data_IF_169096158044
#
_entry.id   IF_169096158044
#
_cell.length_a   1.000
_cell.length_b   1.000
_cell.length_c   1.000
_cell.angle_alpha   90.00
_cell.angle_beta   90.00
_cell.angle_gamma   90.00
#
_symmetry.space_group_name_H-M   'P 1'
#
loop_
_entity.id
_entity.type
_entity.pdbx_description
1 polymer ?
#
# COMPACT_ATOMS: atom_id res chain seq x y z
N UNK A 1 17.31 -0.78 0.26
CA UNK A 1 17.54 -1.93 -0.07
C UNK A 1 16.78 -2.38 0.73
N UNK A 2 17.25 -2.96 1.80
CA UNK A 2 16.71 -3.95 3.26
C UNK A 2 15.18 -3.00 3.77
N UNK A 3 15.23 -2.06 3.76
CA UNK A 3 13.72 -1.79 4.15
C UNK A 3 12.39 -2.48 3.44
N UNK A 4 12.30 -2.11 2.47
CA UNK A 4 11.19 -2.52 1.43
C UNK A 4 11.01 -4.14 1.27
N UNK A 5 12.39 -5.01 1.74
CA UNK A 5 12.89 -6.40 1.79
C UNK A 5 11.86 -6.70 3.10
N UNK A 6 12.40 -6.16 4.10
CA UNK A 6 12.10 -6.29 5.40
C UNK A 6 10.31 -6.11 5.59
N UNK A 7 10.05 -5.13 4.84
CA UNK A 7 8.44 -4.77 4.96
C UNK A 7 7.64 -5.28 4.15
N UNK A 8 8.21 -6.10 3.23
CA UNK A 8 7.14 -6.98 2.34
C UNK A 8 6.64 -8.42 2.89
N UNK A 9 8.40 -8.66 3.60
CA UNK A 9 8.18 -9.62 4.63
C UNK A 9 6.91 -9.86 6.09
N UNK A 10 7.53 -8.48 6.45
CA UNK A 10 6.35 -8.38 7.65
C UNK A 10 5.39 -7.92 7.69
N UNK A 11 5.28 -7.10 6.37
CA UNK A 11 3.67 -6.51 6.07
C UNK A 11 2.62 -6.97 5.21
N UNK A 12 3.54 -7.45 4.01
CA UNK A 12 2.99 -8.03 2.75
C UNK A 12 2.92 -6.48 1.80
N UNK A 13 2.42 -7.29 0.43
CA UNK A 13 2.64 -6.66 -0.70
C UNK A 13 1.97 -5.10 -0.49
N UNK A 14 0.63 -5.29 0.29
CA UNK A 14 -0.32 -4.46 0.39
C UNK A 14 -0.20 -2.84 0.92
N UNK A 15 1.23 -3.28 1.70
CA UNK A 15 1.63 -2.17 2.72
C UNK A 15 2.94 -1.70 2.15
N UNK A 16 3.54 -2.11 0.99
CA UNK A 16 4.92 -1.61 -0.12
C UNK A 16 4.61 -0.51 -0.40
N UNK A 17 3.40 -0.01 -1.12
CA UNK A 17 2.76 1.31 -1.89
C UNK A 17 2.30 2.54 -1.18
N UNK A 18 2.08 2.35 0.19
CA UNK A 18 1.44 3.18 1.31
C UNK A 18 2.33 2.97 2.37
N UNK A 19 1.77 4.34 3.18
CA UNK A 19 2.34 3.66 4.78
C UNK A 19 1.72 3.00 5.41
N UNK A 20 2.62 2.29 6.53
CA UNK A 20 1.61 1.55 7.21
C UNK A 20 1.12 2.49 8.75
N UNK A 21 -0.08 1.83 8.78
CA UNK A 21 -1.03 2.09 9.80
C UNK A 21 -0.94 1.34 10.89
N UNK A 22 -1.72 1.97 12.15
CA UNK A 22 -2.53 1.23 12.97
C UNK A 22 -3.17 0.14 12.86
N UNK A 23 -3.93 0.05 11.63
CA UNK A 23 -5.19 -0.83 11.28
C UNK A 23 -4.45 -2.07 10.37
N UNK A 24 -2.91 -1.56 10.16
CA UNK A 24 -2.40 -2.59 9.41
C UNK A 24 -1.47 -3.70 10.44
N UNK A 25 -1.49 -3.85 11.51
CA UNK A 25 -0.95 -4.50 12.84
C UNK A 25 -1.40 -5.35 13.32
N UNK A 26 -1.33 -6.98 13.45
CA UNK A 26 -1.94 -7.86 13.95
C UNK A 26 -2.52 -7.41 15.62
N UNK A 27 -3.18 -8.51 16.13
CA UNK A 27 -4.11 -8.13 17.53
C UNK A 27 -2.68 -8.45 18.20
N UNK A 28 -1.89 -9.66 17.86
CA UNK A 28 -0.48 -9.76 19.03
C UNK A 28 0.28 -8.14 18.88
N UNK A 29 0.61 -7.66 17.71
CA UNK A 29 1.46 -6.68 17.53
C UNK A 29 0.61 -5.23 18.39
N UNK A 30 -0.75 -5.31 18.05
CA UNK A 30 -1.63 -4.23 19.55
C UNK A 30 -1.08 -4.62 20.62
N UNK A 31 -1.63 -5.99 21.42
CA UNK A 31 -0.57 -6.37 22.56
C UNK A 31 0.32 -6.21 22.89
N UNK A 32 1.44 -5.90 22.25
CA UNK A 32 2.62 -5.93 22.56
C UNK A 32 3.16 -4.59 22.51
N UNK A 33 2.39 -3.90 21.42
CA UNK A 33 2.35 -1.76 21.65
C UNK A 33 1.88 -1.78 23.14
N UNK A 34 0.63 -2.06 23.67
CA UNK A 34 -0.30 -1.90 24.67
C UNK A 34 0.59 -2.71 25.87
N UNK A 35 1.81 -3.12 25.89
CA UNK A 35 2.15 -3.66 26.73
C UNK A 35 3.35 -2.75 27.43
N UNK A 36 3.57 -1.51 26.71
CA UNK A 36 4.90 -0.57 26.77
C UNK A 36 6.11 -0.81 26.71
N UNK A 37 6.15 -2.41 25.89
CA UNK A 37 7.58 -2.64 25.52
C UNK A 37 8.30 -1.88 24.43
N UNK A 38 7.55 -1.38 23.75
CA UNK A 38 7.70 -0.39 22.76
C UNK A 38 7.42 1.01 22.95
N UNK A 39 7.58 2.30 23.18
CA UNK A 39 6.97 3.61 23.22
C UNK A 39 8.11 4.73 22.67
N UNK A 40 7.26 5.94 22.11
CA UNK A 40 8.03 6.91 21.81
C UNK A 40 7.49 7.88 23.19
N UNK A 41 9.13 8.69 23.58
CA UNK A 41 8.55 8.66 25.05
C UNK A 41 8.91 10.55 24.85
N UNK A 42 9.23 11.25 23.40
CA UNK A 42 9.56 12.69 23.57
C UNK A 42 10.70 12.51 22.19
N UNK A 43 11.11 13.79 22.43
CA UNK A 43 12.72 14.61 21.37
C UNK A 43 13.39 14.25 22.60
N UNK A 44 15.16 14.19 21.83
CA UNK A 44 15.76 14.76 23.02
C UNK A 44 16.07 16.50 22.45
N UNK A 45 17.15 17.01 23.55
CA UNK A 45 17.56 18.28 23.28
C UNK A 45 17.70 18.65 21.77
N UNK A 46 18.27 18.02 21.02
CA UNK A 46 18.44 18.30 19.56
C UNK A 46 17.24 18.39 18.94
N UNK A 47 16.03 17.95 18.93
CA UNK A 47 14.53 17.08 18.54
C UNK A 47 14.78 16.25 17.79
N UNK A 48 15.59 15.21 17.78
CA UNK A 48 15.56 13.62 17.90
C UNK A 48 14.51 12.75 18.75
N UNK A 49 13.78 12.12 17.65
CA UNK A 49 12.91 11.30 18.55
C UNK A 49 13.52 10.16 19.38
N UNK A 50 12.97 9.70 20.61
CA UNK A 50 13.52 8.57 21.43
C UNK A 50 12.87 7.55 21.43
N UNK A 51 12.96 6.41 20.99
CA UNK A 51 12.12 5.11 21.12
C UNK A 51 13.07 4.16 21.85
N UNK A 52 11.84 4.21 23.06
CA UNK A 52 12.14 3.30 24.06
C UNK A 52 11.47 1.85 23.80
N UNK A 53 12.28 0.85 24.19
CA UNK A 53 12.37 -0.12 24.65
C UNK A 53 12.42 -0.86 25.85
N UNK A 54 11.51 -1.68 26.03
CA UNK A 54 11.57 -2.64 27.56
C UNK A 54 11.96 -3.68 27.44
N UNK A 55 12.78 -4.78 26.72
CA UNK A 55 12.83 -6.18 26.76
C UNK A 55 11.87 -6.93 27.46
N UNK A 56 11.69 -6.82 29.09
CA UNK A 56 11.60 -6.97 29.99
C UNK A 56 9.70 -7.82 30.40
N UNK A 57 8.90 -6.36 29.55
CA UNK A 57 7.73 -6.41 29.34
C UNK A 57 7.45 -7.50 28.46
N UNK A 58 8.39 -8.57 27.73
CA UNK A 58 7.84 -9.54 27.13
C UNK A 58 7.27 -10.65 27.67
N UNK A 59 6.25 -11.41 27.17
CA UNK A 59 5.12 -12.19 27.57
C UNK A 59 5.88 -13.36 27.16
N UNK A 60 6.78 -13.76 25.27
CA UNK A 60 6.51 -15.10 24.79
C UNK A 60 7.51 -14.93 23.98
N UNK A 61 7.80 -15.74 23.16
CA UNK A 61 8.90 -16.19 21.98
C UNK A 61 8.48 -15.90 20.73
N UNK A 62 6.92 -15.67 20.49
CA UNK A 62 6.71 -15.24 18.74
C UNK A 62 6.58 -13.67 18.84
N UNK A 63 6.95 -13.19 20.27
CA UNK A 63 6.63 -11.37 19.99
C UNK A 63 7.81 -10.80 18.66
N UNK A 64 9.32 -11.59 18.55
CA UNK A 64 10.45 -10.70 17.85
C UNK A 64 9.48 -10.65 16.16
N UNK A 65 8.77 -11.07 16.03
CA UNK A 65 7.95 -10.31 14.48
C UNK A 65 6.72 -9.22 14.95
N UNK A 66 6.24 -9.15 16.32
CA UNK A 66 5.82 -8.28 16.30
C UNK A 66 6.51 -7.08 17.27
N UNK A 67 7.03 -7.47 17.55
CA UNK A 67 8.62 -6.26 17.94
C UNK A 67 8.80 -5.52 17.02
N UNK A 68 9.74 -6.42 15.81
CA UNK A 68 9.67 -6.03 14.39
C UNK A 68 8.68 -5.07 14.01
N UNK A 69 7.69 -5.31 13.61
CA UNK A 69 6.57 -4.71 13.01
C UNK A 69 6.08 -3.41 13.90
N UNK A 70 5.95 -3.41 15.48
CA UNK A 70 5.73 -2.12 15.94
C UNK A 70 7.00 -1.50 15.85
N UNK A 71 8.06 -1.90 16.05
CA UNK A 71 9.47 -0.76 15.88
C UNK A 71 9.38 -0.20 14.57
N UNK A 72 9.44 -0.96 13.49
CA UNK A 72 9.15 -0.03 11.89
C UNK A 72 8.11 0.96 12.27
N UNK A 73 6.88 0.47 12.63
CA UNK A 73 5.83 1.26 12.96
C UNK A 73 6.19 2.73 13.56
N UNK A 74 6.55 2.44 14.53
CA UNK A 74 6.86 3.66 15.38
C UNK A 74 8.07 4.12 14.72
N UNK A 75 8.86 3.56 14.19
CA UNK A 75 9.95 4.27 13.61
C UNK A 75 9.47 4.99 12.71
N UNK A 76 8.56 4.73 11.68
CA UNK A 76 7.58 5.44 10.58
C UNK A 76 6.89 6.71 11.12
N UNK A 77 6.70 6.46 12.37
CA UNK A 77 5.77 7.25 12.83
C UNK A 77 5.98 8.75 13.94
N UNK A 78 7.10 8.26 14.40
CA UNK A 78 8.23 8.76 15.07
C UNK A 78 8.96 9.88 13.76
N UNK A 79 9.24 9.57 12.71
CA UNK A 79 9.46 10.27 11.58
C UNK A 79 8.52 11.02 11.08
N UNK A 80 7.27 11.23 11.21
CA UNK A 80 6.05 11.95 10.92
C UNK A 80 5.81 13.19 11.46
N UNK A 81 5.70 12.26 12.46
CA UNK A 81 5.29 13.41 14.05
C UNK A 81 6.18 14.16 14.27
N UNK A 82 7.62 13.94 14.19
CA UNK A 82 8.87 14.98 14.63
C UNK A 82 9.16 14.97 13.12
N UNK A 83 8.53 15.66 12.36
CA UNK A 83 9.12 16.44 11.03
C UNK A 83 10.59 17.07 10.62
N UNK A 84 10.90 17.97 11.52
CA UNK A 84 12.18 18.44 11.62
C UNK A 84 13.17 17.09 12.10
N UNK A 85 13.06 16.52 12.47
CA UNK A 85 13.96 15.52 13.07
C UNK A 85 14.20 14.06 12.10
N UNK A 86 13.67 14.46 10.38
CA UNK A 86 13.62 13.55 9.29
C UNK A 86 15.29 13.07 9.03
N UNK A 87 15.54 14.97 9.26
CA UNK A 87 17.33 14.70 9.26
C UNK A 87 17.96 14.25 10.10
N UNK A 88 17.79 14.61 11.39
CA UNK A 88 18.59 14.05 12.36
C UNK A 88 18.38 12.78 12.98
N UNK A 89 17.59 11.54 12.45
CA UNK A 89 17.48 10.66 12.46
C UNK A 89 16.53 10.34 14.30
N UNK A 90 16.59 8.92 14.39
CA UNK A 90 16.03 8.70 15.73
C UNK A 90 17.26 7.86 16.95
N UNK A 91 16.82 8.34 17.90
CA UNK A 91 17.52 7.42 19.19
C UNK A 91 16.49 6.01 19.77
N UNK A 92 17.29 5.07 19.65
CA UNK A 92 16.54 3.84 20.30
C UNK A 92 17.28 3.87 21.66
N UNK A 93 16.69 3.93 22.55
CA UNK A 93 17.03 3.75 23.76
C UNK A 93 16.50 2.14 24.33
N UNK A 94 17.06 1.60 25.00
CA UNK A 94 16.84 -0.10 25.31
C UNK A 94 17.11 0.35 26.79
N UNK A 95 16.36 -0.20 27.32
CA UNK A 95 16.29 0.04 28.93
C UNK A 95 16.14 -1.36 30.11
N UNK A 96 17.04 -2.07 30.14
CA UNK A 96 16.92 -3.26 30.96
C UNK A 96 17.32 -3.41 32.40
N UNK A 97 16.86 -3.13 33.51
CA UNK A 97 17.07 -2.63 34.59
C UNK A 97 16.58 -3.81 35.55
N UNK A 98 17.43 -4.95 36.45
CA UNK A 98 16.89 -5.63 37.12
C UNK A 98 16.10 -5.83 38.14
N UNK A 99 16.04 -4.64 38.61
CA UNK A 99 14.77 -3.87 39.42
C UNK A 99 13.40 -3.96 38.56
N UNK A 100 13.33 -3.93 37.51
CA UNK A 100 12.16 -4.69 37.11
C UNK A 100 11.28 -5.78 37.37
N UNK A 101 10.50 -5.94 38.62
CA UNK A 101 10.34 -7.73 38.61
C UNK A 101 9.04 -7.70 37.76
N UNK A 102 9.33 -9.46 37.22
CA UNK A 102 8.83 -9.79 36.94
C UNK A 102 8.99 -11.14 35.72
N UNK A 103 10.46 -11.18 35.75
CA UNK A 103 11.39 -12.61 35.06
C UNK A 103 12.69 -12.76 35.84
N UNK A 104 13.07 -13.18 35.81
CA UNK A 104 14.21 -13.88 36.99
C UNK A 104 15.45 -13.59 36.19
N UNK A 105 16.56 -12.92 36.64
CA UNK A 105 17.63 -12.89 36.02
C UNK A 105 18.88 -13.98 35.17
N UNK A 106 18.29 -15.12 36.28
CA UNK A 106 18.70 -16.35 35.65
C UNK A 106 18.18 -16.72 34.33
N UNK A 107 16.92 -16.49 33.61
CA UNK A 107 16.15 -16.09 32.82
C UNK A 107 17.14 -15.64 31.21
N UNK A 108 17.62 -14.42 31.56
CA UNK A 108 17.95 -13.94 30.42
C UNK A 108 19.05 -14.23 30.42
N UNK A 109 19.95 -14.68 31.18
CA UNK A 109 21.66 -15.07 30.73
C UNK A 109 21.25 -17.00 30.67
N UNK A 110 20.14 -17.54 30.50
CA UNK A 110 19.93 -19.31 30.45
C UNK A 110 19.28 -18.68 29.24
N UNK A 111 18.73 -17.67 28.73
CA UNK A 111 17.97 -17.42 27.55
C UNK A 111 18.54 -18.23 26.03
N UNK A 112 18.33 -18.64 25.70
CA UNK A 112 19.09 -19.53 24.64
C UNK A 112 19.05 -18.36 23.13
N UNK A 113 18.37 -17.58 23.30
CA UNK A 113 17.54 -16.32 22.76
C UNK A 113 19.24 -15.30 22.41
N UNK A 114 19.92 -15.39 23.45
CA UNK A 114 21.12 -14.29 23.11
C UNK A 114 22.16 -14.74 21.96
N UNK A 115 21.99 -16.29 22.58
CA UNK A 115 23.29 -17.32 21.97
C UNK A 115 22.59 -17.75 20.49
N UNK A 116 21.59 -17.69 19.73
CA UNK A 116 20.56 -18.37 18.91
C UNK A 116 21.06 -17.27 17.92
N UNK A 117 22.28 -17.32 16.88
CA UNK A 117 22.65 -16.79 16.49
C UNK A 117 21.57 -15.64 15.21
N UNK A 118 20.38 -16.78 14.77
CA UNK A 118 19.53 -15.95 14.13
C UNK A 118 18.25 -14.84 14.71
N UNK A 119 18.44 -14.72 16.16
CA UNK A 119 17.76 -13.41 16.78
C UNK A 119 18.85 -12.16 16.67
N UNK A 120 20.31 -12.18 16.65
CA UNK A 120 20.82 -11.26 16.40
C UNK A 120 21.16 -10.61 14.95
N UNK A 121 21.06 -11.96 14.18
CA UNK A 121 20.93 -11.78 12.98
C UNK A 121 19.17 -11.10 12.17
N UNK A 122 18.44 -11.23 13.14
CA UNK A 122 17.34 -10.64 12.92
C UNK A 122 17.27 -9.23 13.23
N UNK A 123 17.94 -9.23 14.10
CA UNK A 123 18.16 -7.63 15.11
C UNK A 123 19.14 -6.49 14.01
N UNK A 124 20.10 -7.05 13.56
CA UNK A 124 20.49 -6.23 12.55
C UNK A 124 19.80 -6.22 11.26
N UNK A 125 19.10 -6.93 10.90
CA UNK A 125 17.92 -6.98 9.68
C UNK A 125 17.27 -6.17 9.74
N UNK A 126 16.60 -5.72 10.96
CA UNK A 126 15.69 -4.74 11.57
C UNK A 126 16.72 -3.45 11.86
N UNK A 127 17.52 -3.25 12.62
CA UNK A 127 17.92 -1.75 12.57
C UNK A 127 18.51 -1.51 11.33
N UNK A 128 19.25 -2.19 10.25
CA UNK A 128 19.29 -1.59 8.66
C UNK A 128 18.50 -1.25 7.82
N UNK A 129 17.03 -2.40 8.53
CA UNK A 129 15.97 -1.89 7.99
C UNK A 129 15.02 -0.61 7.97
N UNK A 130 14.76 0.06 9.55
CA UNK A 130 13.96 0.85 9.78
C UNK A 130 14.41 2.25 9.00
N UNK A 131 13.62 2.52 8.43
CA UNK A 131 13.55 4.30 7.48
C UNK A 131 13.52 5.12 8.02
N UNK A 132 14.97 4.90 9.25
CA UNK A 132 15.36 6.12 9.72
C UNK A 132 16.96 6.01 10.21
N UNK A 133 17.27 7.27 9.86
CA UNK A 133 18.86 7.25 10.40
C UNK A 133 19.19 6.84 11.62
N UNK A 134 19.78 6.03 12.08
CA UNK A 134 19.91 5.18 13.96
C UNK A 134 20.95 6.39 14.36
N UNK A 135 20.84 7.69 14.72
CA UNK A 135 21.61 8.46 15.28
C UNK A 135 22.13 7.86 16.51
N UNK A 136 21.45 7.00 17.49
CA UNK A 136 22.41 6.65 18.76
C UNK A 136 21.41 5.12 19.02
N UNK A 137 22.13 4.46 19.69
CA UNK A 137 21.73 3.33 21.09
C UNK A 137 21.92 3.46 21.77
N UNK A 138 21.37 3.78 23.15
CA UNK A 138 21.60 3.56 24.45
C UNK A 138 21.22 2.46 24.78
N UNK A 139 21.88 1.56 25.67
CA UNK A 139 21.50 0.46 26.33
C UNK A 139 21.52 0.67 27.77
N UNK A 140 20.78 0.89 28.62
CA UNK A 140 20.76 0.86 30.08
C UNK A 140 20.36 -0.16 30.89
N UNK A 141 21.54 -1.09 31.77
CA UNK A 141 21.82 -2.09 32.55
C UNK A 141 22.02 -1.89 33.72
N UNK A 142 22.08 -2.80 34.63
CA UNK A 142 22.29 -2.87 35.93
C UNK A 142 23.03 -4.28 36.43
N UNK A 143 22.33 -5.32 35.73
CA UNK A 143 22.69 -6.76 36.04
C UNK A 143 24.57 -6.68 34.99
N UNK A 144 25.37 -7.05 36.13
CA UNK A 144 26.49 -7.28 35.64
C UNK A 144 27.21 -8.19 34.76
N UNK A 145 25.96 -9.34 34.89
CA UNK A 145 26.34 -10.31 33.59
C UNK A 145 25.81 -9.97 31.94
N UNK A 146 25.00 -9.00 32.10
CA UNK A 146 25.00 -8.40 30.73
C UNK A 146 25.92 -7.69 30.00
N UNK A 147 27.55 -7.09 31.23
CA UNK A 147 28.29 -6.06 30.19
C UNK A 147 28.98 -7.18 29.35
N UNK A 148 29.27 -8.19 29.67
CA UNK A 148 30.33 -9.13 28.68
C UNK A 148 29.63 -9.45 27.54
N UNK A 149 28.15 -9.79 27.36
CA UNK A 149 27.40 -9.58 25.79
C UNK A 149 26.86 -7.85 25.11
N UNK A 150 27.09 -7.28 26.38
CA UNK A 150 27.06 -5.92 25.78
C UNK A 150 28.21 -5.63 24.52
N UNK A 151 29.39 -6.14 25.45
CA UNK A 151 30.68 -6.05 24.94
C UNK A 151 30.71 -6.75 23.19
N UNK A 152 30.82 -7.60 23.18
CA UNK A 152 30.36 -8.83 22.48
C UNK A 152 29.99 -7.97 21.45
N UNK A 153 28.02 -7.41 21.58
CA UNK A 153 27.51 -7.21 20.79
C UNK A 153 28.17 -5.91 20.06
N UNK A 154 28.80 -4.78 20.41
CA UNK A 154 29.20 -3.93 20.38
C UNK A 154 30.31 -4.02 19.31
N UNK A 155 31.21 -5.45 19.36
CA UNK A 155 32.32 -5.22 18.35
C UNK A 155 31.40 -6.16 17.13
N UNK A 156 30.12 -6.69 17.31
CA UNK A 156 29.58 -7.05 16.10
C UNK A 156 29.07 -6.31 15.31
N UNK A 157 28.12 -5.31 15.46
CA UNK A 157 27.61 -4.15 14.79
C UNK A 157 28.17 -3.13 14.21
N UNK A 158 29.99 -3.83 14.03
CA UNK A 158 30.53 -3.08 12.85
C UNK A 158 31.00 -1.73 13.29
N UNK A 159 31.93 -0.83 12.47
CA UNK A 159 32.79 0.51 12.95
C UNK A 159 31.67 1.95 12.95
N UNK A 160 30.50 1.55 12.22
CA UNK A 160 29.45 3.05 11.67
C UNK A 160 28.69 2.40 13.24
N UNK A 161 28.25 1.75 13.68
CA UNK A 161 27.10 1.17 14.60
C UNK A 161 27.86 1.14 15.79
N UNK A 162 29.34 1.46 15.97
CA UNK A 162 30.22 1.26 17.64
C UNK A 162 29.85 2.83 18.07
N UNK A 163 30.07 3.53 16.64
CA UNK A 163 30.15 5.19 17.24
C UNK A 163 28.35 5.24 17.90
N UNK A 164 27.87 4.94 17.56
CA UNK A 164 26.28 5.04 17.68
C UNK A 164 26.01 4.20 19.11
N UNK A 165 25.97 3.13 19.53
CA UNK A 165 26.07 2.52 20.55
C UNK A 165 26.45 3.21 21.65
N UNK A 166 26.30 2.77 22.60
CA UNK A 166 26.34 3.76 24.43
C UNK A 166 25.55 2.16 25.02
N UNK A 167 26.80 2.00 25.86
CA UNK A 167 26.00 1.19 27.22
C UNK A 167 26.44 1.50 28.72
N UNK A 168 24.96 2.15 29.48
CA UNK A 168 25.36 2.15 30.59
C UNK A 168 24.80 1.55 31.49
N UNK A 169 25.79 0.95 32.17
CA UNK A 169 26.13 0.40 33.56
C UNK A 169 25.31 1.09 34.68
N UNK A 170 24.46 0.62 35.71
CA UNK A 170 24.60 1.33 36.99
C UNK A 170 22.92 1.29 37.16
N UNK A 171 22.79 1.58 38.66
CA UNK A 171 21.46 2.12 39.11
C UNK A 171 20.77 2.46 38.10
N UNK A 172 19.01 2.77 38.35
CA UNK A 172 18.22 3.08 37.42
C UNK A 172 18.40 4.90 38.12
N UNK A 173 19.04 5.18 38.69
CA UNK A 173 19.10 6.94 39.00
C UNK A 173 20.60 7.04 38.21
N UNK A 174 21.91 6.19 38.23
CA UNK A 174 22.67 6.36 37.97
C UNK A 174 22.69 6.77 36.32
N UNK A 175 21.81 5.71 35.44
CA UNK A 175 21.29 5.33 34.21
C UNK A 175 20.40 6.54 33.88
N UNK A 176 20.17 7.49 34.87
CA UNK A 176 19.04 8.61 34.09
C UNK A 176 19.63 9.88 33.92
N UNK A 177 21.27 9.80 35.23
CA UNK A 177 21.86 10.79 34.74
C UNK A 177 22.88 11.06 33.89
N UNK A 178 23.07 9.73 33.48
CA UNK A 178 23.95 9.06 32.00
C UNK A 178 23.00 9.93 30.82
N UNK A 179 22.12 9.64 31.20
CA UNK A 179 21.14 9.82 29.75
C UNK A 179 20.59 11.37 29.16
N UNK A 180 21.04 12.05 30.67
CA UNK A 180 20.56 13.39 31.12
C UNK A 180 21.87 14.24 29.98
N UNK A 181 23.01 13.75 30.01
CA UNK A 181 23.96 14.07 29.49
C UNK A 181 24.31 14.21 28.13
N UNK A 182 23.26 13.13 27.07
CA UNK A 182 23.22 12.88 26.10
C UNK A 182 22.04 13.79 25.57
N UNK A 183 20.95 15.07 26.24
CA UNK A 183 20.32 15.76 25.93
C UNK A 183 18.35 14.89 26.15
N UNK A 184 18.95 13.63 26.40
CA UNK A 184 17.57 12.35 26.54
C UNK A 184 16.78 13.04 27.97
N UNK A 185 15.12 13.51 27.08
CA UNK A 185 14.31 13.72 28.75
C UNK A 185 13.95 12.88 29.46
N UNK A 186 14.67 12.54 30.28
CA UNK A 186 14.65 11.46 31.61
C UNK A 186 13.56 11.56 32.42
N UNK A 187 12.79 13.15 32.67
CA UNK A 187 11.60 13.37 33.48
C UNK A 187 10.66 12.69 32.38
N UNK A 188 10.71 12.28 31.47
CA UNK A 188 9.56 11.94 30.55
C UNK A 188 9.76 10.24 30.12
N UNK A 189 10.65 9.61 30.63
CA UNK A 189 10.71 8.01 31.04
C UNK A 189 9.13 7.46 31.51
N UNK A 190 8.68 6.56 30.93
CA UNK A 190 7.73 6.14 31.77
C UNK A 190 8.48 5.03 32.50
N UNK A 191 9.21 4.94 32.99
CA UNK A 191 9.98 3.99 34.05
C UNK A 191 9.78 4.01 35.16
N UNK A 192 8.52 3.36 36.38
CA UNK A 192 9.30 3.97 37.39
C UNK A 192 10.76 3.24 38.24
N UNK A 193 10.80 3.87 39.64
CA UNK A 193 12.42 2.99 39.99
C UNK A 193 11.94 1.67 40.40
N UNK A 194 10.72 1.01 40.68
CA UNK A 194 10.73 -0.44 40.64
C UNK A 194 10.62 -1.36 39.69
N UNK A 195 10.78 -0.40 38.30
CA UNK A 195 10.99 -0.64 36.67
C UNK A 195 9.60 -1.01 36.44
N UNK A 196 8.68 -0.50 36.85
CA UNK A 196 7.29 -0.53 36.27
C UNK A 196 7.06 0.07 35.25
N UNK A 197 6.29 -0.35 33.88
CA UNK A 197 6.09 0.92 32.59
C UNK A 197 4.95 1.58 32.93
N UNK A 198 4.55 2.97 32.91
CA UNK A 198 3.57 3.61 32.67
C UNK A 198 2.60 3.26 31.27
N UNK A 199 1.91 2.89 30.94
CA UNK A 199 1.31 3.15 29.74
C UNK A 199 0.01 4.02 29.48
N UNK A 200 -0.38 4.59 30.53
CA UNK A 200 -1.79 5.09 30.02
C UNK A 200 -1.79 6.17 29.33
N UNK A 201 -0.92 7.02 29.52
CA UNK A 201 -0.62 7.84 28.18
C UNK A 201 -0.01 7.69 27.15
N UNK A 202 0.88 6.84 26.72
CA UNK A 202 0.39 5.74 25.61
C UNK A 202 -0.32 5.11 24.95
N UNK A 203 -1.43 4.50 25.86
CA UNK A 203 -2.51 4.58 25.42
C UNK A 203 -2.78 5.18 24.54
N UNK A 204 -3.42 6.26 25.18
CA UNK A 204 -4.41 7.60 24.91
C UNK A 204 -3.58 8.03 23.68
N UNK A 205 -2.65 7.98 23.87
CA UNK A 205 -1.83 8.92 22.69
C UNK A 205 -1.88 7.76 21.34
N UNK A 206 -1.96 6.61 21.41
CA UNK A 206 -1.63 5.59 20.02
C UNK A 206 -3.36 5.33 20.19
N UNK A 207 -4.40 5.66 20.70
CA UNK A 207 -6.04 5.74 20.12
C UNK A 207 -6.29 7.08 19.35
N UNK A 208 -5.27 8.30 19.82
CA UNK A 208 -5.50 9.36 18.66
C UNK A 208 -4.49 9.16 17.62
N UNK A 209 -3.87 8.43 17.61
CA UNK A 209 -2.80 8.50 16.03
C UNK A 209 -4.01 7.54 15.38
N UNK A 210 -4.22 6.03 15.51
CA UNK A 210 -5.28 5.29 15.55
C UNK A 210 -6.03 6.09 14.37
N UNK A 211 -6.87 6.87 15.24
CA UNK A 211 -8.03 7.72 15.13
C UNK A 211 -7.72 8.77 13.86
N UNK A 212 -6.44 9.48 14.05
CA UNK A 212 -6.02 10.17 12.94
C UNK A 212 -5.75 9.99 11.46
N UNK A 213 -5.21 8.52 11.57
CA UNK A 213 -4.80 7.90 10.55
C UNK A 213 -6.28 7.56 9.91
N UNK A 214 -7.21 6.88 10.78
CA UNK A 214 -8.61 6.18 9.94
C UNK A 214 -8.78 7.99 8.94
N UNK A 215 -9.06 8.78 10.22
CA UNK A 215 -9.66 10.05 9.68
C UNK A 215 -8.52 10.13 8.27
N UNK A 216 -7.64 10.54 8.41
CA UNK A 216 -7.05 10.73 6.74
C UNK A 216 -6.95 9.86 5.65
N UNK A 217 -7.18 8.67 5.94
CA UNK A 217 -7.62 7.37 4.94
C UNK A 217 -9.21 8.27 4.61
N UNK A 218 -9.91 7.82 5.31
CA UNK A 218 -11.62 8.44 5.15
C UNK A 218 -11.25 9.95 3.75
N UNK A 219 -10.59 10.91 4.36
CA UNK A 219 -10.73 12.26 3.98
C UNK A 219 -10.05 11.62 2.83
N UNK A 220 -8.88 11.24 2.43
CA UNK A 220 -8.58 10.37 0.70
C UNK A 220 -9.25 10.05 -0.37
N UNK A 221 -9.67 8.71 0.61
CA UNK A 221 -10.93 8.20 -0.16
C UNK A 221 -12.31 8.83 -0.29
N UNK A 222 -12.62 9.95 0.41
CA UNK A 222 -13.55 11.35 -0.21
C UNK A 222 -12.86 12.00 -1.31
N UNK A 223 -11.64 12.55 -1.51
CA UNK A 223 -10.97 13.58 -2.27
C UNK A 223 -10.92 12.56 -3.48
N UNK A 224 -10.42 11.07 -3.69
CA UNK A 224 -9.96 10.58 -4.92
C UNK A 224 -11.78 10.40 -5.15
N UNK A 225 -12.81 9.92 -4.28
CA UNK A 225 -14.05 9.95 -4.86
C UNK A 225 -14.54 11.28 -5.50
N UNK A 226 -13.80 12.23 -4.85
CA UNK A 226 -14.49 13.73 -5.13
C UNK A 226 -13.74 13.93 -6.84
N UNK A 227 -12.35 13.46 -6.96
CA UNK A 227 -11.61 13.50 -7.95
C UNK A 227 -12.20 12.58 -9.16
N UNK A 228 -12.83 10.87 -8.91
CA UNK A 228 -13.37 10.49 -9.93
C UNK A 228 -15.27 11.36 -10.32
N UNK A 229 -15.42 12.20 -10.09
CA UNK A 229 -16.63 12.46 -10.43
C UNK A 229 -15.75 13.55 -11.40
N UNK A 230 -16.90 13.51 -12.34
CA UNK A 230 -16.83 13.93 -13.58
C UNK A 230 -18.11 15.03 -13.71
N UNK A 231 -17.96 16.12 -14.17
CA UNK A 231 -19.71 16.97 -14.03
C UNK A 231 -19.77 16.94 -15.62
N UNK A 232 -19.17 17.37 -16.81
CA UNK A 232 -19.13 16.57 -18.50
C UNK A 232 -18.21 15.45 -18.74
N UNK A 233 -18.62 14.86 -19.39
CA UNK A 233 -17.63 13.99 -20.04
C UNK A 233 -16.97 15.03 -21.26
N UNK A 234 -15.96 14.51 -21.25
CA UNK A 234 -14.70 15.51 -22.57
C UNK A 234 -14.98 14.60 -23.67
N UNK A 235 -14.55 15.33 -25.26
CA UNK A 235 -15.16 14.66 -25.98
C UNK A 235 -14.05 13.50 -26.65
N UNK A 236 -13.12 13.23 -26.20
CA UNK A 236 -12.69 12.21 -25.79
C UNK A 236 -13.15 10.81 -24.90
N UNK A 237 -13.77 11.05 -23.88
CA UNK A 237 -14.61 10.48 -23.22
C UNK A 237 -15.30 9.04 -23.88
N UNK A 238 -15.08 7.63 -23.11
CA UNK A 238 -15.66 6.78 -23.81
C UNK A 238 -17.34 6.83 -23.07
N UNK A 239 -18.24 6.48 -23.28
CA UNK A 239 -19.29 6.34 -22.02
C UNK A 239 -20.17 4.97 -22.11
N UNK A 240 -20.33 4.96 -20.93
CA UNK A 240 -20.98 3.28 -20.70
C UNK A 240 -22.24 3.77 -21.11
N UNK A 241 -23.26 3.18 -21.41
CA UNK A 241 -24.75 3.68 -22.08
C UNK A 241 -25.90 2.90 -23.03
N UNK A 242 -26.43 2.59 -23.23
CA UNK A 242 -27.23 1.58 -24.17
C UNK A 242 -28.16 3.37 -25.52
N UNK A 243 -28.19 2.89 -26.55
CA UNK A 243 -28.67 3.52 -27.51
C UNK A 243 -28.07 4.62 -28.01
N UNK A 244 -29.07 5.90 -29.04
CA UNK A 244 -27.95 6.31 -29.89
C UNK A 244 -27.35 7.35 -29.53
N UNK A 245 -27.30 8.37 -28.03
CA UNK A 245 -26.42 9.11 -27.61
C UNK A 245 -25.20 8.81 -27.02
N UNK A 246 -25.56 7.83 -26.53
CA UNK A 246 -23.93 6.88 -25.98
C UNK A 246 -23.34 6.46 -26.97
N UNK A 247 -23.63 5.91 -28.50
CA UNK A 247 -23.07 4.98 -28.87
C UNK A 247 -22.31 6.51 -30.34
N UNK A 248 -23.73 7.35 -30.71
CA UNK A 248 -23.06 8.59 -31.09
C UNK A 248 -21.80 9.42 -31.13
N UNK A 249 -21.53 9.44 -29.49
CA UNK A 249 -20.56 9.89 -28.61
C UNK A 249 -19.31 9.97 -29.15
N UNK A 250 -18.50 11.15 -29.31
CA UNK A 250 -16.99 10.97 -30.60
C UNK A 250 -16.38 9.85 -29.83
N UNK A 251 -15.95 10.30 -28.21
CA UNK A 251 -15.12 8.97 -27.92
C UNK A 251 -15.67 7.38 -28.00
N UNK A 252 -16.83 7.13 -28.00
CA UNK A 252 -17.65 5.50 -28.72
C UNK A 252 -17.26 5.79 -30.21
N UNK A 253 -17.45 6.40 -30.90
CA UNK A 253 -16.83 6.05 -32.19
C UNK A 253 -15.21 6.02 -32.46
N UNK A 254 -14.58 6.77 -32.01
CA UNK A 254 -13.02 6.30 -31.68
C UNK A 254 -12.68 5.27 -30.97
N UNK A 255 -13.52 4.79 -30.35
CA UNK A 255 -13.30 3.37 -29.71
C UNK A 255 -13.47 2.62 -30.53
N UNK A 256 -14.70 2.30 -31.41
CA UNK A 256 -15.23 1.67 -32.26
C UNK A 256 -13.66 1.50 -33.90
N UNK A 257 -13.75 2.59 -34.06
CA UNK A 257 -12.43 2.26 -35.05
C UNK A 257 -11.04 1.87 -34.44
N UNK A 258 -10.85 2.32 -33.17
CA UNK A 258 -9.78 1.59 -32.64
C UNK A 258 -9.67 0.02 -32.21
N UNK A 259 -11.23 -0.19 -32.31
CA UNK A 259 -11.34 -1.70 -31.81
C UNK A 259 -11.14 -2.58 -32.88
N UNK A 260 -11.63 -2.00 -34.00
CA UNK A 260 -11.71 -2.39 -35.64
C UNK A 260 -10.50 -2.74 -36.21
N UNK A 261 -9.12 -1.91 -35.26
CA UNK A 261 -8.06 -2.49 -36.21
C UNK A 261 -7.69 -3.47 -35.13
N UNK A 262 -8.17 -3.85 -34.21
CA UNK A 262 -7.47 -5.52 -33.55
C UNK A 262 -8.70 -6.76 -33.91
N UNK A 263 -9.56 -6.40 -34.95
CA UNK A 263 -10.45 -7.18 -35.40
C UNK A 263 -10.29 -8.44 -35.60
N UNK A 264 -9.41 -8.80 -36.37
CA UNK A 264 -9.09 -10.15 -37.29
C UNK A 264 -8.45 -11.09 -35.67
N UNK A 265 -7.46 -10.32 -34.97
CA UNK A 265 -6.73 -10.73 -34.12
C UNK A 265 -7.50 -11.21 -32.74
N UNK A 266 -8.60 -10.52 -32.43
CA UNK A 266 -9.40 -11.13 -31.63
C UNK A 266 -10.66 -11.86 -32.12
N UNK A 267 -10.98 -12.07 -33.65
CA UNK A 267 -11.69 -13.43 -33.97
C UNK A 267 -10.96 -14.96 -33.69
N UNK A 268 -9.51 -14.95 -34.40
CA UNK A 268 -8.59 -15.80 -33.88
C UNK A 268 -8.53 -16.47 -32.51
N UNK A 269 -8.77 -15.39 -31.43
CA UNK A 269 -8.64 -15.63 -30.26
C UNK A 269 -9.53 -16.59 -29.35
N UNK A 270 -9.30 -17.49 -28.69
CA UNK A 270 -9.77 -17.82 -27.73
C UNK A 270 -10.58 -17.60 -26.44
N UNK A 271 -12.01 -17.59 -25.85
CA UNK A 271 -12.24 -16.99 -24.51
C UNK A 271 -11.40 -16.02 -24.06
N UNK A 272 -9.99 -16.82 -23.34
CA UNK A 272 -9.22 -16.29 -22.46
C UNK A 272 -8.31 -15.01 -22.99
N UNK A 273 -8.12 -15.68 -24.53
CA UNK A 273 -7.06 -14.30 -25.12
C UNK A 273 -8.04 -13.07 -25.48
N UNK A 274 -9.46 -14.03 -25.89
CA UNK A 274 -10.31 -12.58 -26.05
C UNK A 274 -10.01 -11.00 -24.90
N UNK A 275 -10.24 -12.00 -23.46
CA UNK A 275 -10.59 -11.19 -21.97
C UNK A 275 -8.85 -10.88 -22.18
N UNK A 276 -7.92 -11.46 -22.18
CA UNK A 276 -6.50 -10.49 -22.04
C UNK A 276 -6.41 -9.59 -23.16
N UNK A 277 -7.02 -9.99 -24.53
CA UNK A 277 -6.44 -8.78 -25.57
C UNK A 277 -7.53 -7.50 -25.13
N UNK A 278 -8.51 -7.60 -24.64
CA UNK A 278 -9.56 -6.50 -23.99
C UNK A 278 -9.16 -5.65 -22.93
N UNK A 279 -8.23 -6.23 -22.21
CA UNK A 279 -7.77 -5.95 -20.93
C UNK A 279 -6.79 -5.15 -21.41
N UNK A 280 -5.75 -5.19 -22.60
CA UNK A 280 -4.13 -4.73 -23.05
C UNK A 280 -5.26 -3.61 -24.33
N UNK A 281 -5.90 -3.58 -24.94
CA UNK A 281 -7.05 -2.64 -25.17
C UNK A 281 -7.22 -1.30 -24.17
N UNK A 282 -7.68 -2.25 -23.54
CA UNK A 282 -8.10 -0.75 -21.84
C UNK A 282 -7.00 -0.03 -21.43
N UNK A 283 -5.76 -1.05 -21.35
CA UNK A 283 -4.36 -0.61 -20.85
C UNK A 283 -3.61 0.56 -22.29
N UNK A 284 -4.09 0.61 -23.08
CA UNK A 284 -3.68 1.33 -24.12
C UNK A 284 -4.20 3.10 -24.08
N UNK A 285 -5.89 2.53 -24.29
CA UNK A 285 -6.35 3.74 -23.72
C UNK A 285 -6.45 4.56 -22.76
N UNK A 286 -6.14 3.91 -21.23
CA UNK A 286 -5.26 4.94 -20.24
C UNK A 286 -4.34 5.30 -20.90
N UNK A 287 -3.34 4.73 -21.61
CA UNK A 287 -1.65 5.09 -21.23
C UNK A 287 -1.87 6.60 -22.52
N UNK A 288 -2.61 6.43 -23.37
CA UNK A 288 -3.81 7.81 -24.60
C UNK A 288 -4.56 8.65 -23.10
N UNK A 289 -4.16 8.57 -22.33
CA UNK A 289 -6.00 9.47 -21.38
C UNK A 289 -6.71 9.49 -21.63
N UNK A 290 -7.39 8.52 -21.94
CA UNK A 290 -9.21 8.25 -22.46
C UNK A 290 -9.71 7.86 -21.18
N UNK A 291 -10.26 8.37 -20.79
CA UNK A 291 -11.28 7.61 -20.07
C UNK A 291 -12.58 7.33 -19.78
N UNK A 292 -13.21 5.76 -19.41
CA UNK A 292 -13.93 5.17 -20.07
C UNK A 292 -15.45 5.60 -18.74
N UNK A 293 -16.49 6.71 -18.85
CA UNK A 293 -17.43 6.79 -17.60
C UNK A 293 -18.46 6.12 -17.75
N UNK A 294 -19.37 6.33 -16.99
CA UNK A 294 -20.63 5.54 -16.28
C UNK A 294 -21.10 7.04 -15.90
N UNK A 295 -22.64 7.02 -15.66
CA UNK A 295 -23.36 7.98 -15.44
C UNK A 295 -23.62 7.01 -14.16
N UNK A 296 -23.75 7.71 -12.89
CA UNK A 296 -24.43 7.48 -11.85
C UNK A 296 -25.74 7.71 -11.25
N UNK A 297 -27.27 6.96 -11.27
CA UNK A 297 -28.41 6.84 -11.50
C UNK A 297 -28.78 7.90 -10.48
N UNK A 298 -28.14 8.09 -9.69
CA UNK A 298 -28.52 8.69 -8.18
C UNK A 298 -28.57 10.13 -8.00
N UNK A 299 -28.01 11.11 -8.40
CA UNK A 299 -27.79 12.43 -8.67
C UNK A 299 -28.21 13.40 -9.08
N UNK A 300 -29.30 13.80 -8.72
CA UNK A 300 -30.16 14.72 -9.76
C UNK A 300 -30.06 15.89 -10.37
N UNK A 301 -29.16 16.39 -10.82
CA UNK A 301 -28.21 17.63 -11.44
C UNK A 301 -28.44 17.32 -12.88
N UNK A 302 -29.84 18.19 -13.55
CA UNK A 302 -30.32 17.83 -14.94
C UNK A 302 -29.11 18.56 -15.44
N UNK A 303 -28.48 18.29 -16.80
CA UNK A 303 -27.73 19.05 -17.92
C UNK A 303 -29.11 19.98 -19.00
N UNK A 304 -28.61 20.62 -19.43
CA UNK A 304 -29.51 21.58 -20.76
C UNK A 304 -30.11 20.83 -21.48
N UNK A 305 -30.05 19.50 -21.75
CA UNK A 305 -30.71 18.81 -22.34
C UNK A 305 -31.72 17.71 -21.67
N UNK A 306 -31.64 18.17 -20.03
CA UNK A 306 -32.92 17.59 -19.45
C UNK A 306 -32.46 16.06 -18.93
N UNK A 307 -31.05 15.82 -18.94
CA UNK A 307 -30.56 14.51 -18.73
C UNK A 307 -29.61 14.78 -17.18
N UNK A 308 -30.25 13.77 -15.91
CA UNK A 308 -29.58 14.03 -14.63
C UNK A 308 -28.19 13.28 -14.57
N UNK A 309 -27.68 13.65 -13.93
CA UNK A 309 -26.42 12.65 -13.40
C UNK A 309 -25.07 13.05 -13.60
N UNK A 310 -24.07 12.86 -12.22
CA UNK A 310 -22.77 12.75 -12.17
C UNK A 310 -22.28 11.39 -12.91
N UNK A 311 -20.70 12.01 -13.43
CA UNK A 311 -20.32 10.44 -14.23
C UNK A 311 -19.26 10.27 -13.86
N UNK A 312 -18.68 9.08 -13.44
CA UNK A 312 -17.97 8.70 -12.35
C UNK A 312 -16.92 7.66 -13.94
N UNK A 313 -15.53 7.97 -13.62
CA UNK A 313 -14.55 7.02 -14.03
C UNK A 313 -14.62 5.49 -13.94
N UNK A 314 -15.29 4.24 -14.66
CA UNK A 314 -15.27 3.31 -14.01
C UNK A 314 -13.53 2.26 -14.16
N UNK A 315 -13.84 1.59 -13.24
CA UNK A 315 -12.43 0.04 -13.19
C UNK A 315 -12.09 -0.51 -14.24
N UNK A 316 -11.05 -0.72 -14.15
CA UNK A 316 -10.75 -1.71 -15.53
C UNK A 316 -11.21 -2.60 -16.05
N UNK A 317 -12.51 -3.23 -15.47
CA UNK A 317 -12.64 -4.65 -15.24
C UNK A 317 -14.23 -4.45 -16.49
N UNK A 318 -14.95 -3.33 -15.91
CA UNK A 318 -16.00 -2.51 -16.69
C UNK A 318 -15.60 -1.65 -17.69
N UNK A 319 -14.19 -1.24 -17.94
CA UNK A 319 -13.53 -0.75 -18.94
C UNK A 319 -13.49 -2.04 -20.49
N UNK A 320 -13.19 -2.88 -19.62
CA UNK A 320 -13.24 -4.41 -20.30
C UNK A 320 -14.50 -4.72 -20.74
N UNK A 321 -15.07 -4.78 -20.47
CA UNK A 321 -16.45 -4.81 -20.67
C UNK A 321 -16.79 -4.23 -21.56
N UNK A 322 -17.13 -2.94 -21.99
CA UNK A 322 -17.42 -1.96 -22.61
C UNK A 322 -16.82 -2.32 -23.88
N UNK A 323 -15.02 -2.65 -24.24
CA UNK A 323 -14.27 -2.98 -25.36
C UNK A 323 -14.94 -4.33 -25.66
N UNK A 324 -15.23 -5.24 -24.76
CA UNK A 324 -15.56 -6.55 -25.57
C UNK A 324 -16.75 -6.29 -26.19
N UNK A 325 -17.95 -5.70 -25.39
CA UNK A 325 -19.43 -4.99 -25.89
C UNK A 325 -19.11 -4.91 -27.66
N UNK A 326 -17.90 -3.98 -27.51
CA UNK A 326 -18.04 -2.98 -28.89
C UNK A 326 -17.27 -3.92 -29.94
N UNK A 327 -16.37 -4.78 -29.45
CA UNK A 327 -15.85 -6.24 -30.54
C UNK A 327 -17.21 -7.13 -30.85
N UNK A 328 -17.86 -7.45 -30.35
CA UNK A 328 -19.58 -7.91 -30.29
C UNK A 328 -20.46 -7.01 -31.40
N UNK A 329 -20.58 -6.06 -31.27
CA UNK A 329 -21.81 -5.31 -31.98
C UNK A 329 -20.39 -4.98 -33.36
N UNK A 330 -19.47 -4.57 -33.38
CA UNK A 330 -18.83 -4.69 -34.47
C UNK A 330 -18.85 -6.37 -35.48
N UNK A 331 -18.82 -6.73 -34.59
CA UNK A 331 -19.34 -8.42 -35.50
C UNK A 331 -20.50 -8.34 -35.85
N UNK A 332 -21.45 -8.26 -35.32
CA UNK A 332 -22.57 -8.25 -35.77
C UNK A 332 -22.92 -7.31 -37.38
N UNK A 333 -21.72 -5.90 -36.90
CA UNK A 333 -22.14 -4.80 -38.20
C UNK A 333 -21.25 -5.73 -39.30
N UNK A 334 -20.19 -6.53 -39.20
CA UNK A 334 -19.31 -6.84 -40.58
C UNK A 334 -20.27 -7.70 -40.84
N UNK A 335 -21.18 -8.81 -40.02
CA UNK A 335 -21.80 -9.84 -40.69
C UNK A 335 -23.07 -9.33 -41.27
N UNK A 336 -23.68 -8.31 -41.01
CA UNK A 336 -24.69 -7.76 -41.52
C UNK A 336 -24.47 -7.00 -42.73
N UNK A 337 -23.61 -6.19 -43.07
CA UNK A 337 -22.69 -5.95 -44.43
C UNK A 337 -22.41 -7.32 -44.87
N UNK A 338 -21.86 -7.99 -44.80
CA UNK A 338 -21.71 -9.30 -45.74
C UNK A 338 -22.64 -9.62 -46.60
N UNK A 339 -23.61 -10.01 -45.36
CA UNK A 339 -25.32 -10.61 -45.63
C UNK A 339 -25.68 -9.67 -46.87
N UNK A 340 -25.55 -8.35 -46.83
CA UNK A 340 -26.40 -7.52 -47.48
C UNK A 340 -25.53 -7.82 -48.89
N UNK A 341 -24.26 -7.71 -49.26
CA UNK A 341 -23.05 -7.74 -49.70
C UNK A 341 -23.53 -9.06 -50.82
N UNK A 342 -24.23 -10.29 -50.09
CA UNK A 342 -24.26 -11.62 -50.69
C UNK A 342 -25.65 -11.01 -51.19
N UNK A 343 -26.38 -10.43 -50.74
CA UNK A 343 -27.89 -10.73 -51.33
C UNK A 343 -28.14 -9.61 -52.50
N UNK A 344 -26.84 -8.19 -52.73
CA UNK A 344 -26.81 -7.88 -53.96
C UNK A 344 -26.33 -8.72 -54.83
N UNK A 345 -24.71 -9.31 -54.85
CA UNK A 345 -24.69 -10.10 -55.46
C UNK A 345 -25.26 -11.65 -56.24
N UNK A 346 -25.72 -11.78 -55.55
CA UNK A 346 -26.79 -13.27 -55.82
C UNK A 346 -28.44 -12.35 -56.76
N UNK A 347 -28.73 -11.10 -56.73
CA UNK A 347 -29.59 -10.07 -57.31
C UNK A 347 -29.22 -10.29 -58.70
N UNK A 348 -27.71 -9.04 -58.73
CA UNK A 348 -27.21 -9.10 -59.90
C UNK A 348 -26.76 -10.29 -60.60
N UNK A 349 -26.50 -11.41 -60.05
CA UNK A 349 -26.37 -12.35 -61.40
C UNK A 349 -27.72 -13.49 -61.83
N UNK A 350 -28.62 -12.87 -60.92
CA UNK A 350 -30.07 -13.15 -61.17
C UNK A 350 -30.50 -12.22 -62.37
N UNK A 351 -30.37 -10.85 -62.19
CA UNK A 351 -30.41 -10.41 -63.35
C UNK A 351 -29.39 -10.37 -64.51
N UNK A 352 -28.70 -10.43 -64.86
CA UNK A 352 -27.66 -11.16 -65.82
C UNK A 352 -28.21 -12.17 -66.11
N UNK A 353 -28.76 -13.33 -65.61
CA UNK A 353 -29.07 -14.84 -66.22
C UNK A 353 -30.39 -14.54 -66.72
N UNK A 354 -31.27 -13.80 -66.39
CA UNK A 354 -32.39 -12.96 -67.19
C UNK A 354 -32.13 -12.44 -68.23
N UNK A 355 -31.13 -11.33 -68.19
CA UNK A 355 -30.85 -10.84 -69.71
C UNK A 355 -30.34 -11.64 -70.87
N UNK A 356 -29.66 -12.40 -70.03
CA UNK A 356 -29.01 -13.30 -71.13
C UNK A 356 -29.92 -14.69 -71.91
N UNK A 357 -31.23 -15.25 -70.93
CA UNK A 357 -32.54 -15.91 -71.57
C UNK A 357 -33.18 -14.71 -72.72
N UNK A 358 -33.10 -13.52 -72.33
CA UNK A 358 -33.73 -13.04 -73.41
C UNK A 358 -32.89 -12.39 -74.85
N UNK A 359 -31.61 -12.44 -74.85
CA UNK A 359 -30.90 -12.99 -76.07
C UNK A 359 -30.63 -14.22 -76.29
N UNK A 360 -31.45 -15.25 -76.35
CA UNK A 360 -31.76 -16.58 -77.00
C UNK A 360 -32.55 -16.14 -78.22
N UNK A 361 -31.48 -15.90 -79.78
CA UNK A 361 -32.66 -16.09 -80.67
C UNK A 361 -33.46 -17.05 -80.98
N UNK A 362 -35.00 -16.62 -80.83
CA UNK A 362 -35.79 -17.12 -81.26
C UNK A 362 -35.72 -17.88 -82.71
N UNK A 363 -34.79 -18.84 -83.17
CA UNK A 363 -34.21 -20.13 -84.18
C UNK A 363 -35.93 -20.19 -84.32
N UNK A 364 -36.48 -20.18 -85.00
CA UNK A 364 -37.54 -20.39 -85.81
C UNK A 364 -37.41 -21.26 -87.14
N UNK A 365 -37.05 -22.40 -86.76
CA UNK A 365 -37.55 -23.23 -88.12
C UNK A 365 -39.15 -23.54 -88.39
#
# INVERSE_FOLDING_TARGET
>A
VNYFELRLELFGVECLARPVTYDDLQPEDHAYLRSGSTQIIGADQVGRPVILAVPKQRRSRTEWISMSRSLLYLSALALREFSESSQKGVILLVYDSSMIQGVCANELCQDRRFRDASYLQGSNKLLNAVPAKLSAVHFCYDNPQLAVPMHALQLMIGHQGRVRFRAHFGSHLENLYKLMTFGIPTQKLPIQPDGKVSTQQFHAWLDGIAEKERQQLQQQRKLEAIHNRIAFPERDDILCGRGRPFQDFPGNISLGVFVDSYYDQYQLNKKSEKTQLSMKLVKLLRKRGVRVLKRRADEGAVDEHGLRGVWEMVDNERAREKVSHTFRNTTLHRNALNKQQQKQQQQQKKEKKKKDQQRQPKTHQ
#
